data_IF_353377272816
#
_entry.id   IF_353377272816
#
_cell.length_a   1.000
_cell.length_b   1.000
_cell.length_c   1.000
_cell.angle_alpha   90.00
_cell.angle_beta   90.00
_cell.angle_gamma   90.00
#
_symmetry.space_group_name_H-M   'P 1'
#
loop_
_entity.id
_entity.type
_entity.pdbx_description
1 polymer ?
#
# COMPACT_ATOMS: atom_id res chain seq x y z
N UNK A 1 30.96 -3.06 -1.54
CA UNK A 1 29.47 -3.01 -1.59
C UNK A 1 29.47 -2.30 -2.85
N UNK A 2 28.66 -4.18 -3.32
CA UNK A 2 28.37 -3.62 -4.51
C UNK A 2 27.00 -3.25 -4.38
N UNK A 3 26.75 -1.82 -5.36
CA UNK A 3 25.53 -1.42 -5.44
C UNK A 3 24.75 -2.60 -6.42
N UNK A 4 24.12 -3.26 -6.31
CA UNK A 4 22.88 -4.09 -7.19
C UNK A 4 22.13 -2.99 -7.74
N UNK A 5 21.88 -2.63 -9.25
CA UNK A 5 21.40 -1.97 -10.14
C UNK A 5 19.70 -2.29 -10.05
N UNK A 6 19.31 -1.74 -9.78
CA UNK A 6 17.85 -1.79 -9.08
C UNK A 6 16.90 -1.66 -11.07
N UNK A 7 16.39 -2.78 -10.85
CA UNK A 7 15.89 -3.17 -12.16
C UNK A 7 14.63 -2.28 -12.29
N UNK A 8 14.09 -1.80 -13.23
CA UNK A 8 12.92 -0.89 -13.37
C UNK A 8 12.44 -1.75 -13.76
N UNK A 9 12.09 -2.69 -14.45
CA UNK A 9 11.14 -4.08 -14.97
C UNK A 9 10.73 -4.78 -13.98
N UNK A 10 11.72 -5.22 -12.89
CA UNK A 10 11.24 -5.76 -11.59
C UNK A 10 10.42 -4.39 -10.66
N UNK A 11 10.52 -3.54 -10.77
CA UNK A 11 9.60 -2.52 -9.52
C UNK A 11 8.21 -2.45 -10.44
N UNK A 12 7.59 -3.18 -11.00
CA UNK A 12 6.15 -3.56 -11.85
C UNK A 12 5.74 -4.79 -11.47
N UNK A 13 5.63 -4.63 -10.04
CA UNK A 13 4.98 -5.14 -9.57
C UNK A 13 3.24 -4.84 -10.12
N UNK A 14 2.48 -5.61 -10.11
CA UNK A 14 1.07 -5.48 -11.00
C UNK A 14 0.42 -4.48 -9.70
N UNK A 15 0.28 -3.31 -10.01
CA UNK A 15 -0.30 -2.32 -9.08
C UNK A 15 -1.51 -2.24 -8.90
N UNK A 16 -1.89 -3.14 -8.03
CA UNK A 16 -3.71 -3.63 -7.20
C UNK A 16 -3.94 -2.25 -6.94
N UNK A 17 -5.31 -2.08 -7.73
CA UNK A 17 -6.02 -1.01 -7.11
C UNK A 17 -6.62 -1.39 -5.97
N UNK A 18 -6.85 -2.47 -5.79
CA UNK A 18 -7.69 -3.08 -4.23
C UNK A 18 -6.95 -4.00 -3.81
N UNK A 19 -6.21 -4.05 -2.84
CA UNK A 19 -5.81 -5.75 -1.90
C UNK A 19 -6.12 -6.13 -1.10
N UNK A 20 -5.78 -7.13 -0.22
CA UNK A 20 -5.82 -7.63 0.79
C UNK A 20 -5.32 -6.08 1.60
N UNK A 21 -5.69 -6.73 3.58
CA UNK A 21 -4.74 -6.04 4.20
C UNK A 21 -3.01 -6.46 4.46
N UNK A 22 -3.49 -7.63 4.52
CA UNK A 22 -2.26 -8.52 4.51
C UNK A 22 -1.21 -8.56 3.07
N UNK A 23 -1.69 -8.12 2.27
CA UNK A 23 -0.73 -8.10 1.05
C UNK A 23 -0.44 -7.18 1.09
N UNK A 24 -1.16 -6.27 1.05
CA UNK A 24 -1.14 -4.80 1.34
C UNK A 24 0.45 -4.73 2.41
N UNK A 25 0.14 -5.30 3.38
CA UNK A 25 1.11 -5.22 4.82
C UNK A 25 2.60 -5.80 4.04
N UNK A 26 2.68 -6.96 3.44
CA UNK A 26 3.36 -7.92 2.78
C UNK A 26 4.25 -6.78 1.97
N UNK A 27 3.34 -6.38 0.98
CA UNK A 27 4.03 -5.76 -0.23
C UNK A 27 5.07 -4.11 -0.08
N UNK A 28 4.27 -3.59 1.28
CA UNK A 28 4.87 -2.62 1.78
C UNK A 28 5.77 -2.76 3.05
N UNK A 29 6.15 -3.55 3.12
CA UNK A 29 7.46 -4.71 4.50
C UNK A 29 6.39 -3.76 6.00
N UNK A 30 5.16 -3.90 6.18
CA UNK A 30 4.56 -3.74 7.38
C UNK A 30 4.37 -4.32 8.20
N UNK A 31 4.39 -4.59 9.32
CA UNK A 31 3.79 -6.15 10.44
C UNK A 31 1.45 -5.51 10.28
N UNK A 32 1.36 -6.84 9.89
CA UNK A 32 -0.31 -7.06 9.22
C UNK A 32 -0.52 -6.33 10.53
N UNK A 33 -0.47 -6.22 12.11
CA UNK A 33 -1.10 -5.60 13.19
C UNK A 33 -1.34 -4.25 12.86
N UNK A 34 -0.36 -3.71 12.59
CA UNK A 34 0.09 -2.14 12.17
C UNK A 34 -0.49 -2.01 10.94
N UNK A 35 -0.69 -2.59 10.07
CA UNK A 35 -1.60 -2.20 8.58
C UNK A 35 -3.35 -2.57 9.13
N UNK A 36 -3.04 -3.32 9.96
CA UNK A 36 -4.81 -3.49 9.98
C UNK A 36 -5.33 -2.49 10.89
N UNK A 37 -4.27 -1.96 11.90
CA UNK A 37 -4.76 -0.90 12.81
C UNK A 37 -5.22 0.51 12.19
N UNK A 38 -4.26 1.09 10.95
CA UNK A 38 -4.23 2.23 10.35
C UNK A 38 -5.47 1.89 9.68
N UNK A 39 -5.86 1.03 8.66
CA UNK A 39 -7.15 0.60 8.35
C UNK A 39 -8.15 0.59 8.51
N UNK A 40 -8.89 -0.13 10.12
CA UNK A 40 -9.49 0.71 11.05
C UNK A 40 -9.63 1.73 11.69
N UNK A 41 -9.10 2.53 11.90
CA UNK A 41 -8.37 4.14 12.28
C UNK A 41 -8.43 4.99 11.11
N UNK A 42 -8.80 4.23 9.93
CA UNK A 42 -8.80 5.36 8.51
C UNK A 42 -7.92 6.31 8.47
N UNK A 43 -6.55 5.74 8.64
CA UNK A 43 -5.45 6.56 8.58
C UNK A 43 -5.12 5.71 6.95
N UNK A 44 -5.27 4.74 6.56
CA UNK A 44 -4.78 4.54 5.14
C UNK A 44 -6.31 4.67 4.48
N UNK A 45 -6.63 4.51 2.99
CA UNK A 45 -7.63 4.39 2.44
C UNK A 45 -8.69 3.33 2.48
N UNK A 46 -9.18 2.65 2.46
CA UNK A 46 -10.28 1.46 2.45
C UNK A 46 -11.39 1.70 1.94
N UNK A 47 -11.69 0.34 0.82
CA UNK A 47 -13.08 -0.10 0.81
C UNK A 47 -13.63 -1.23 1.42
N UNK A 48 -15.13 -1.40 1.49
CA UNK A 48 -15.81 -2.63 1.61
C UNK A 48 -15.82 -2.94 0.47
N UNK A 49 -15.38 -4.56 0.21
CA UNK A 49 -15.73 -5.57 -0.83
C UNK A 49 -16.42 -6.87 -0.26
N UNK A 50 -17.84 -6.62 -0.75
CA UNK A 50 -18.56 -7.31 0.70
C UNK A 50 -18.94 -7.55 2.08
N UNK A 51 -17.85 -8.74 2.67
CA UNK A 51 -18.21 -8.35 4.15
C UNK A 51 -16.40 -8.19 4.35
N UNK A 52 -15.90 -8.05 3.19
CA UNK A 52 -14.25 -7.87 3.91
C UNK A 52 -14.07 -6.70 3.60
N UNK A 53 -13.32 -5.77 4.31
CA UNK A 53 -12.63 -4.26 4.35
C UNK A 53 -10.87 -4.54 3.61
N UNK A 54 -11.08 -3.87 2.33
CA UNK A 54 -9.98 -3.85 1.41
C UNK A 54 -9.09 -2.53 1.45
N UNK A 55 -7.54 -2.15 1.19
CA UNK A 55 -6.67 -1.33 1.49
C UNK A 55 -7.08 -0.57 -0.72
N UNK A 56 -7.80 0.47 -0.52
CA UNK A 56 -8.03 0.96 -1.65
C UNK A 56 -6.41 1.50 -2.34
N UNK A 57 -5.49 1.18 -2.71
CA UNK A 57 -4.35 1.28 -3.28
C UNK A 57 -4.29 2.34 -4.34
N UNK A 58 -5.18 2.37 -5.08
CA UNK A 58 -5.30 3.68 -6.23
C UNK A 58 -5.68 4.50 -5.64
N UNK A 59 -6.38 4.74 -4.69
CA UNK A 59 -7.06 6.19 -3.66
C UNK A 59 -5.67 6.81 -2.78
N UNK A 60 -4.59 5.83 -2.36
CA UNK A 60 -3.92 6.04 -1.45
C UNK A 60 -2.60 6.29 -2.44
N UNK A 61 -2.13 5.83 -3.50
CA UNK A 61 -1.66 6.16 -4.52
C UNK A 61 -1.66 7.96 -4.80
N UNK A 62 -2.93 8.36 -5.43
CA UNK A 62 -3.49 9.77 -5.55
C UNK A 62 -3.57 10.90 -4.26
N UNK A 63 -3.68 10.10 -3.28
CA UNK A 63 -3.46 10.61 -1.79
C UNK A 63 -2.32 11.05 -1.46
N UNK A 64 -1.12 10.08 -1.83
CA UNK A 64 0.44 10.68 -1.52
C UNK A 64 0.76 11.50 -2.55
N UNK A 65 0.58 11.18 -3.86
CA UNK A 65 0.84 12.41 -5.15
C UNK A 65 0.27 13.90 -4.65
N UNK A 66 -0.34 14.14 -3.64
CA UNK A 66 -1.39 15.57 -3.77
C UNK A 66 -0.28 15.74 -2.12
N UNK A 67 0.18 15.20 -1.75
CA UNK A 67 1.00 15.72 -0.18
C UNK A 67 2.23 16.80 -1.05
N UNK A 68 2.26 17.57 -0.12
CA UNK A 68 3.24 17.93 0.04
C UNK A 68 4.80 17.52 0.96
N UNK A 69 5.59 16.47 0.07
CA UNK A 69 6.71 16.39 0.88
C UNK A 69 7.51 17.10 1.31
N UNK A 70 7.52 17.58 2.69
CA UNK A 70 9.05 18.07 3.63
C UNK A 70 9.81 17.14 4.02
N UNK A 71 10.88 17.15 3.40
CA UNK A 71 12.16 16.54 3.65
C UNK A 71 12.68 16.56 4.89
#
# INVERSE_FOLDING_TARGET
MELEELDPAKLHTLQRDVETIESWAERNGIAYGVARAWAMKAIIPTIKVGKRRMVNSALLRSWLLEQEWTA
#
